data_IF_475869947044
#
_entry.id   IF_475869947044
#
_cell.length_a   1.000
_cell.length_b   1.000
_cell.length_c   1.000
_cell.angle_alpha   90.00
_cell.angle_beta   90.00
_cell.angle_gamma   90.00
#
_symmetry.space_group_name_H-M   'P 1'
#
loop_
_entity.id
_entity.type
_entity.pdbx_description
1 polymer ?
#
# COMPACT_ATOMS: atom_id res chain seq x y z
N UNK A 1 9.59 36.76 -0.21
CA UNK A 1 10.41 35.82 -1.00
C UNK A 1 11.37 35.91 -1.99
N UNK A 2 11.70 35.21 -2.88
CA UNK A 2 12.83 35.16 -3.80
C UNK A 2 12.36 36.05 -4.87
N UNK A 3 10.94 36.55 -5.37
CA UNK A 3 10.44 37.11 -6.47
C UNK A 3 10.39 38.85 -5.59
N UNK A 4 10.04 38.97 -4.67
CA UNK A 4 10.24 40.29 -4.07
C UNK A 4 11.75 40.69 -4.09
N UNK A 5 12.10 39.99 -3.55
CA UNK A 5 13.87 40.45 -3.14
C UNK A 5 14.42 40.50 -4.97
N UNK A 6 14.34 39.99 -5.53
CA UNK A 6 14.32 40.74 -6.92
C UNK A 6 14.23 41.02 -7.95
N UNK A 7 13.12 41.63 -7.28
CA UNK A 7 12.28 42.72 -7.48
C UNK A 7 12.73 44.20 -6.99
N UNK A 8 12.61 44.01 -5.61
CA UNK A 8 13.43 45.34 -4.87
C UNK A 8 15.23 45.62 -5.31
N UNK A 9 15.67 44.56 -5.81
CA UNK A 9 17.19 44.50 -6.28
C UNK A 9 17.14 45.12 -7.45
N UNK A 10 15.83 45.18 -8.41
CA UNK A 10 15.82 46.32 -9.88
C UNK A 10 15.05 47.23 -9.69
N UNK A 11 14.89 47.21 -8.22
CA UNK A 11 14.44 48.54 -7.81
C UNK A 11 12.86 48.79 -8.63
N UNK A 12 11.86 47.72 -9.11
CA UNK A 12 10.96 47.61 -9.52
C UNK A 12 9.99 47.23 -8.66
N UNK A 13 8.08 47.21 -8.71
CA UNK A 13 7.64 47.79 -7.75
C UNK A 13 6.96 45.87 -8.25
N UNK A 14 6.57 44.70 -6.60
CA UNK A 14 6.35 44.06 -7.32
C UNK A 14 4.94 43.31 -7.01
N UNK A 15 4.73 42.81 -7.88
CA UNK A 15 2.91 42.37 -8.41
C UNK A 15 2.94 41.32 -7.03
N UNK A 16 1.90 42.04 -6.18
CA UNK A 16 1.28 40.86 -5.61
C UNK A 16 -0.05 39.79 -5.68
N UNK A 17 0.06 39.00 -5.06
CA UNK A 17 0.26 37.11 -5.37
C UNK A 17 -1.59 37.36 -6.30
N UNK A 18 -1.73 38.01 -5.53
CA UNK A 18 -3.45 37.94 -6.65
C UNK A 18 -3.56 38.69 -7.76
N UNK A 19 -3.05 39.49 -7.94
CA UNK A 19 -2.84 40.56 -9.40
C UNK A 19 -1.90 39.71 -10.38
N UNK A 20 -1.02 38.84 -9.81
CA UNK A 20 -0.22 37.64 -10.69
C UNK A 20 -1.08 36.15 -11.15
N UNK A 21 -1.77 36.35 -10.07
CA UNK A 21 -3.05 35.17 -10.35
C UNK A 21 -3.84 35.34 -11.40
N UNK A 22 -4.43 36.38 -11.59
CA UNK A 22 -5.30 37.02 -12.50
C UNK A 22 -4.89 37.12 -13.83
N UNK A 23 -3.51 37.62 -13.44
CA UNK A 23 -2.90 38.20 -14.82
C UNK A 23 -2.43 37.00 -15.51
N UNK A 24 -1.64 36.12 -14.67
CA UNK A 24 -1.93 34.52 -15.07
C UNK A 24 -3.15 33.92 -15.87
N UNK A 25 -4.21 33.90 -14.91
CA UNK A 25 -5.35 33.53 -15.68
C UNK A 25 -5.73 34.30 -17.04
N UNK A 26 -5.76 35.15 -16.91
CA UNK A 26 -5.58 36.24 -18.42
C UNK A 26 -4.92 35.96 -19.74
N UNK A 27 -3.55 35.29 -19.19
CA UNK A 27 -2.49 35.02 -19.96
C UNK A 27 -2.62 33.61 -20.42
N UNK A 28 -3.60 32.53 -19.44
CA UNK A 28 -3.70 31.17 -20.11
C UNK A 28 -5.01 31.53 -21.17
N UNK A 29 -5.83 32.11 -20.65
CA UNK A 29 -7.49 32.52 -21.33
C UNK A 29 -6.89 33.09 -22.83
N UNK A 30 -5.64 33.72 -23.26
CA UNK A 30 -5.55 34.63 -24.74
C UNK A 30 -4.57 33.71 -25.04
N UNK A 31 -3.54 33.19 -24.75
CA UNK A 31 -2.82 32.15 -25.14
C UNK A 31 -2.96 30.85 -25.81
N UNK A 32 -4.22 30.58 -24.74
CA UNK A 32 -4.52 29.06 -24.62
C UNK A 32 -3.38 27.61 -24.34
N UNK A 33 -2.38 28.61 -23.62
CA UNK A 33 -1.08 27.99 -22.84
C UNK A 33 -2.05 27.14 -21.48
N UNK A 34 -2.16 25.63 -21.83
CA UNK A 34 -2.45 25.30 -21.12
C UNK A 34 -1.43 24.70 -20.21
N UNK A 35 -0.64 24.79 -18.73
CA UNK A 35 0.21 24.30 -18.47
C UNK A 35 0.34 22.37 -18.43
N UNK A 36 0.89 21.95 -18.98
CA UNK A 36 0.80 20.51 -19.17
C UNK A 36 1.96 20.50 -17.90
N UNK A 37 1.63 20.00 -17.25
CA UNK A 37 2.11 19.33 -15.98
C UNK A 37 3.53 18.10 -16.98
N UNK A 38 4.12 18.36 -17.07
CA UNK A 38 5.23 17.50 -17.59
C UNK A 38 5.34 16.76 -16.59
N UNK A 39 5.25 15.17 -16.66
CA UNK A 39 5.40 14.07 -16.18
C UNK A 39 7.10 13.43 -16.71
N UNK A 40 7.65 13.17 -15.61
CA UNK A 40 8.78 12.90 -16.11
C UNK A 40 9.12 11.42 -16.19
N UNK A 41 9.87 10.62 -16.59
CA UNK A 41 10.02 9.38 -16.91
C UNK A 41 10.70 8.68 -15.28
N UNK A 42 9.32 7.37 -15.32
CA UNK A 42 10.47 6.66 -13.72
C UNK A 42 9.70 7.57 -12.74
N UNK A 43 9.01 8.26 -12.56
CA UNK A 43 9.05 9.27 -11.30
C UNK A 43 8.07 8.67 -10.85
N UNK A 44 7.37 8.32 -11.18
CA UNK A 44 5.72 8.49 -10.11
C UNK A 44 4.55 7.52 -10.80
N UNK A 45 4.31 6.68 -10.07
CA UNK A 45 2.54 5.70 -10.50
C UNK A 45 1.90 6.37 -9.73
N UNK A 46 0.56 6.78 -10.05
CA UNK A 46 -1.01 6.72 -10.12
C UNK A 46 -1.70 5.95 -9.66
N UNK A 47 -2.14 5.30 -8.76
CA UNK A 47 -2.81 4.55 -8.40
C UNK A 47 -4.34 4.72 -7.28
N UNK A 48 -4.90 3.70 -7.96
CA UNK A 48 -6.98 4.06 -7.57
C UNK A 48 -7.48 2.83 -7.18
N UNK A 49 -8.43 3.00 -6.69
CA UNK A 49 -9.67 2.06 -6.77
C UNK A 49 -10.46 2.54 -7.65
N UNK A 50 -11.08 1.60 -8.83
CA UNK A 50 -11.56 1.88 -9.85
C UNK A 50 -13.35 2.14 -8.94
N UNK A 51 -14.40 3.49 -9.35
CA UNK A 51 -15.45 3.60 -9.00
C UNK A 51 -16.57 2.11 -9.37
N UNK A 52 -15.85 1.48 -10.65
CA UNK A 52 -16.58 0.25 -11.42
C UNK A 52 -16.36 -1.10 -10.78
N UNK A 53 -17.25 -2.12 -10.92
CA UNK A 53 -16.91 -3.50 -10.35
C UNK A 53 -16.68 -4.26 -12.07
N UNK A 54 -16.55 -5.96 -11.07
CA UNK A 54 -17.05 -6.23 -11.83
C UNK A 54 -17.37 -7.98 -11.23
N UNK A 55 -17.71 -9.03 -11.55
CA UNK A 55 -18.68 -10.09 -10.85
C UNK A 55 -17.80 -11.46 -11.24
N UNK A 56 -17.68 -11.90 -10.42
CA UNK A 56 -17.94 -13.54 -10.28
C UNK A 56 -19.19 -14.77 -10.24
N UNK A 57 -19.49 -15.28 -11.04
CA UNK A 57 -20.68 -16.01 -10.77
C UNK A 57 -20.53 -17.51 -10.80
N UNK A 58 -20.78 -18.11 -9.53
CA UNK A 58 -20.87 -19.43 -8.75
C UNK A 58 -21.43 -20.51 -10.46
N UNK A 59 -20.81 -21.00 -11.21
CA UNK A 59 -21.53 -21.52 -11.53
C UNK A 59 -22.46 -22.85 -11.56
N UNK A 60 -22.43 -23.30 -10.14
CA UNK A 60 -22.95 -24.58 -9.81
C UNK A 60 -23.85 -24.12 -8.74
N UNK A 61 -23.97 -22.78 -8.09
CA UNK A 61 -24.85 -22.00 -7.10
C UNK A 61 -25.59 -20.67 -7.41
N UNK A 62 -25.15 -20.03 -9.25
CA UNK A 62 -25.82 -19.22 -9.20
C UNK A 62 -25.13 -17.48 -8.43
N UNK A 63 -24.21 -17.81 -6.86
CA UNK A 63 -24.13 -17.30 -6.46
C UNK A 63 -23.18 -15.72 -6.77
N UNK A 64 -23.50 -14.33 -6.85
CA UNK A 64 -22.94 -13.54 -7.50
C UNK A 64 -21.76 -12.83 -6.80
N UNK A 65 -20.17 -13.18 -6.73
CA UNK A 65 -19.27 -12.25 -6.18
C UNK A 65 -19.50 -10.77 -6.08
N UNK A 66 -19.22 -9.59 -6.04
CA UNK A 66 -18.63 -8.37 -6.98
C UNK A 66 -16.91 -8.18 -6.80
N UNK A 67 -16.70 -7.30 -7.59
CA UNK A 67 -14.99 -7.74 -7.33
C UNK A 67 -14.69 -6.36 -7.57
N UNK A 68 -13.69 -6.03 -7.02
CA UNK A 68 -13.29 -4.15 -7.36
C UNK A 68 -12.11 -4.88 -7.97
N UNK A 69 -11.92 -3.20 -8.85
CA UNK A 69 -10.47 -3.05 -9.47
C UNK A 69 -9.45 -2.09 -9.13
N UNK A 70 -8.47 -2.82 -8.76
CA UNK A 70 -7.40 -1.75 -8.53
C UNK A 70 -6.73 -1.63 -9.59
N UNK A 71 -6.25 0.17 -9.80
CA UNK A 71 -6.12 0.44 -10.98
C UNK A 71 -4.74 1.18 -10.83
N UNK A 72 -3.87 0.91 -11.90
CA UNK A 72 -2.13 1.46 -11.59
C UNK A 72 -1.83 2.38 -13.24
N UNK A 73 -1.31 3.69 -12.93
CA UNK A 73 -0.92 3.78 -14.26
C UNK A 73 0.50 4.60 -14.22
N UNK A 74 1.21 4.58 -14.87
CA UNK A 74 2.94 5.64 -15.26
C UNK A 74 2.36 6.62 -15.64
N UNK A 75 2.40 7.82 -15.36
CA UNK A 75 1.42 9.09 -16.05
C UNK A 75 2.43 9.75 -17.29
N UNK A 76 3.66 9.18 -17.44
CA UNK A 76 4.84 9.70 -18.83
C UNK A 76 4.43 8.51 -20.06
N UNK A 77 4.85 7.62 -19.48
CA UNK A 77 4.09 6.46 -20.71
C UNK A 77 2.69 6.39 -20.87
N UNK A 78 2.11 6.57 -19.90
CA UNK A 78 0.53 5.92 -19.55
C UNK A 78 0.45 4.16 -20.03
N UNK A 79 1.70 3.59 -19.61
CA UNK A 79 1.60 2.04 -19.11
C UNK A 79 0.97 1.69 -18.00
N UNK A 80 -0.34 0.99 -18.00
CA UNK A 80 -1.13 0.80 -17.09
C UNK A 80 -1.38 -0.68 -16.79
N UNK A 81 -1.72 -0.96 -15.27
CA UNK A 81 -2.37 -2.19 -14.16
C UNK A 81 -3.16 -2.31 -13.58
N UNK A 82 -4.20 -3.47 -13.99
CA UNK A 82 -5.01 -3.22 -13.37
C UNK A 82 -4.95 -4.68 -12.16
N UNK A 83 -5.54 -5.03 -11.35
CA UNK A 83 -5.58 -6.06 -10.52
C UNK A 83 -7.31 -5.82 -10.15
N UNK A 84 -8.10 -7.52 -10.35
CA UNK A 84 -9.33 -7.70 -9.74
C UNK A 84 -9.11 -8.40 -8.47
N UNK A 85 -10.07 -7.52 -7.44
CA UNK A 85 -10.07 -8.55 -5.83
C UNK A 85 -11.11 -8.90 -5.47
N UNK A 86 -11.06 -9.26 -4.83
CA UNK A 86 -12.47 -9.62 -4.01
C UNK A 86 -12.79 -8.78 -2.73
N UNK A 87 -11.92 -7.90 -2.24
CA UNK A 87 -12.56 -6.55 -1.65
C UNK A 87 -11.30 -5.73 -1.28
N UNK A 88 -11.77 -4.14 -1.08
CA UNK A 88 -10.78 -3.10 -0.93
C UNK A 88 -9.63 -2.88 0.07
N UNK A 89 -9.80 -4.46 1.17
CA UNK A 89 -9.02 -4.34 2.25
C UNK A 89 -7.73 -3.79 2.20
N UNK A 90 -6.86 -2.98 3.64
CA UNK A 90 -5.47 -2.74 3.76
C UNK A 90 -4.70 -3.88 2.97
N UNK A 91 -5.02 -5.22 3.40
CA UNK A 91 -3.99 -6.20 2.98
C UNK A 91 -3.82 -6.71 1.19
N UNK A 92 -4.97 -6.44 0.81
CA UNK A 92 -5.44 -6.69 -0.37
C UNK A 92 -4.74 -5.32 -1.01
N UNK A 93 -4.98 -4.30 -0.97
CA UNK A 93 -4.44 -2.99 -1.32
C UNK A 93 -2.62 -2.98 -1.53
N UNK A 94 -2.14 -3.78 -0.24
CA UNK A 94 -0.68 -3.89 -0.46
C UNK A 94 -0.36 -5.10 -1.44
N UNK A 95 -1.01 -6.21 -1.80
CA UNK A 95 -0.85 -7.40 -2.62
C UNK A 95 -0.97 -6.44 -3.72
N UNK A 96 -1.80 -6.05 -4.20
CA UNK A 96 -2.21 -5.14 -5.13
C UNK A 96 -0.92 -3.88 -5.88
N UNK A 97 -0.91 -3.71 -4.86
CA UNK A 97 0.80 -3.03 -5.11
C UNK A 97 1.86 -3.85 -5.34
N UNK A 98 2.41 -5.02 -5.19
CA UNK A 98 3.43 -5.84 -4.91
C UNK A 98 3.07 -6.15 -6.40
N UNK A 99 1.75 -6.82 -6.73
CA UNK A 99 1.98 -7.53 -8.06
C UNK A 99 1.76 -5.83 -9.34
N UNK A 100 1.76 -4.83 -8.92
CA UNK A 100 1.51 -3.69 -9.78
C UNK A 100 3.42 -3.44 -10.23
N UNK A 101 4.06 -3.40 -8.92
CA UNK A 101 5.46 -3.63 -9.09
C UNK A 101 6.04 -4.89 -10.14
N UNK A 102 5.49 -6.05 -9.77
CA UNK A 102 6.21 -7.12 -10.47
C UNK A 102 5.36 -6.55 -12.36
N UNK A 103 4.20 -6.38 -12.28
CA UNK A 103 4.15 -5.93 -13.34
C UNK A 103 5.13 -5.14 -14.27
N UNK A 104 5.07 -3.94 -13.88
CA UNK A 104 6.18 -2.98 -14.47
C UNK A 104 7.86 -3.42 -14.20
N UNK A 105 8.06 -4.87 -13.35
CA UNK A 105 9.35 -4.84 -13.34
C UNK A 105 10.33 -3.95 -12.93
N UNK A 106 9.98 -3.44 -11.98
CA UNK A 106 10.63 -2.54 -11.17
C UNK A 106 9.34 -0.98 -10.47
N UNK A 107 10.30 -0.27 -9.08
CA UNK A 107 9.98 0.45 -8.76
C UNK A 107 10.04 2.34 -8.99
N UNK A 108 9.12 3.07 -8.82
CA UNK A 108 9.53 4.38 -8.90
C UNK A 108 9.68 5.04 -7.55
N UNK A 109 9.96 6.10 -7.51
CA UNK A 109 10.57 7.18 -6.22
C UNK A 109 8.95 7.43 -5.21
N UNK A 110 8.20 8.06 -6.11
CA UNK A 110 6.74 8.23 -6.26
C UNK A 110 5.67 7.56 -6.04
N UNK A 111 4.63 6.91 -5.48
CA UNK A 111 3.38 6.48 -5.51
C UNK A 111 2.23 7.74 -4.98
N UNK A 112 1.58 8.07 -5.82
CA UNK A 112 0.65 8.86 -5.87
C UNK A 112 -0.94 8.01 -5.92
N UNK A 113 -1.63 8.35 -4.74
CA UNK A 113 -3.08 7.25 -4.16
C UNK A 113 -3.98 8.42 -4.21
N UNK A 114 -5.11 8.05 -5.08
CA UNK A 114 -6.14 9.56 -5.16
C UNK A 114 -6.70 8.75 -3.80
N UNK A 115 -6.85 10.00 -2.64
CA UNK A 115 -7.66 10.18 -1.40
C UNK A 115 -8.03 8.71 -0.84
N UNK A 116 -6.84 7.61 -0.51
CA UNK A 116 -7.44 6.65 0.01
C UNK A 116 -7.46 6.68 1.59
N UNK A 117 -8.70 6.12 2.39
CA UNK A 117 -8.82 6.10 3.42
C UNK A 117 -8.50 4.79 4.06
N UNK A 118 -7.98 3.49 2.95
CA UNK A 118 -7.39 2.04 3.49
C UNK A 118 -5.91 2.62 3.10
N UNK A 119 -4.83 3.81 2.91
CA UNK A 119 -3.64 3.66 3.38
C UNK A 119 -3.53 4.87 4.04
N UNK A 120 -4.03 5.68 4.52
CA UNK A 120 -4.14 6.85 4.80
C UNK A 120 -5.06 6.97 5.92
N UNK A 121 -4.19 7.23 7.52
CA UNK A 121 -4.55 7.27 8.89
C UNK A 121 -5.77 8.74 8.94
N UNK A 122 -5.06 9.91 8.51
CA UNK A 122 -5.31 10.90 8.47
C UNK A 122 -4.47 12.29 7.07
N UNK A 123 -5.42 12.66 6.74
CA UNK A 123 -5.19 13.80 5.68
C UNK A 123 -5.34 15.10 5.97
N UNK A 124 -4.98 15.91 6.42
CA UNK A 124 -5.19 16.95 7.08
C UNK A 124 -4.89 17.96 6.17
N UNK A 125 -5.92 19.36 6.15
CA UNK A 125 -5.84 20.22 4.67
C UNK A 125 -4.10 21.20 5.10
N UNK A 126 -3.62 21.01 6.16
CA UNK A 126 -2.39 21.76 6.08
C UNK A 126 -1.78 20.79 6.85
N UNK A 127 -0.67 20.34 6.64
CA UNK A 127 0.24 19.15 7.95
C UNK A 127 0.63 18.06 7.21
N UNK A 128 1.35 17.25 8.05
CA UNK A 128 1.94 15.85 7.46
C UNK A 128 0.72 15.01 7.10
N UNK A 129 0.65 14.12 5.97
CA UNK A 129 -0.20 13.05 6.06
C UNK A 129 0.21 11.78 6.90
N UNK A 130 -0.39 11.12 7.57
CA UNK A 130 -0.42 10.23 8.41
C UNK A 130 -0.91 9.02 7.43
N UNK A 131 0.28 8.39 7.42
CA UNK A 131 -0.05 6.67 6.83
C UNK A 131 -0.02 5.63 7.88
N UNK A 132 -0.55 4.53 7.75
CA UNK A 132 -0.60 3.35 8.13
C UNK A 132 1.06 2.78 7.83
N UNK A 133 1.10 2.32 9.03
CA UNK A 133 2.72 1.55 9.32
C UNK A 133 2.84 0.45 7.84
N UNK A 134 2.38 -0.22 7.76
CA UNK A 134 2.58 -1.16 6.89
C UNK A 134 2.38 -0.69 5.43
N UNK A 135 1.74 0.71 5.19
CA UNK A 135 1.53 1.13 3.77
C UNK A 135 3.01 2.26 3.50
N UNK A 136 3.67 2.55 4.89
CA UNK A 136 5.06 3.10 4.82
C UNK A 136 5.92 1.94 4.52
N UNK A 137 6.00 1.12 5.57
CA UNK A 137 6.61 -0.21 5.40
C UNK A 137 6.70 -0.93 3.82
N UNK A 138 5.82 -0.72 3.25
CA UNK A 138 5.48 -1.27 1.84
C UNK A 138 6.36 -0.15 0.95
N UNK A 139 6.02 1.22 0.96
CA UNK A 139 6.76 2.27 0.70
C UNK A 139 8.05 2.43 0.59
N UNK A 140 9.02 1.69 1.80
CA UNK A 140 10.32 2.05 2.02
C UNK A 140 10.97 0.91 1.75
N UNK A 141 10.34 -0.76 1.42
CA UNK A 141 10.92 -1.50 0.89
C UNK A 141 10.77 -1.34 -0.47
N UNK A 142 9.87 -0.35 -1.51
CA UNK A 142 10.20 -0.13 -3.00
C UNK A 142 11.12 0.47 -3.48
N UNK A 143 11.43 1.30 -2.00
CA UNK A 143 12.38 2.80 -1.93
C UNK A 143 11.64 3.90 -2.20
N UNK A 144 10.31 3.52 -2.11
CA UNK A 144 9.27 4.89 -2.87
C UNK A 144 8.72 5.80 -1.54
N UNK A 145 8.44 6.92 -2.03
CA UNK A 145 7.61 7.65 -1.05
C UNK A 145 5.74 7.52 -0.98
N UNK A 146 5.33 7.71 -0.67
CA UNK A 146 3.61 7.78 -1.09
C UNK A 146 3.36 8.90 -0.46
N UNK A 147 2.85 9.79 -1.89
CA UNK A 147 2.44 11.74 -1.91
C UNK A 147 1.08 11.41 -2.14
N UNK A 148 -0.09 11.39 -1.15
CA UNK A 148 -1.20 11.41 -1.98
C UNK A 148 -1.67 12.95 -2.32
N UNK A 149 -2.16 13.04 -3.77
CA UNK A 149 -2.36 14.23 -4.44
C UNK A 149 -3.01 15.29 -3.14
N UNK A 150 -2.81 16.72 -3.90
CA UNK A 150 -3.59 17.86 -2.61
C UNK A 150 -4.64 17.78 -2.87
N UNK A 151 -4.84 18.24 -1.51
CA UNK A 151 -6.94 18.32 -0.94
C UNK A 151 -6.50 19.50 -1.90
N UNK A 152 -7.91 19.76 -2.76
CA UNK A 152 -8.51 21.32 -3.42
C UNK A 152 -7.23 21.60 -4.67
N UNK A 153 -7.09 20.86 -5.06
CA UNK A 153 -6.71 21.26 -6.68
C UNK A 153 -7.19 20.42 -7.79
N UNK A 154 -7.96 20.54 -8.29
CA UNK A 154 -9.46 19.86 -8.97
C UNK A 154 -8.82 19.27 -10.77
N UNK A 155 -7.85 19.82 -10.99
CA UNK A 155 -7.06 20.03 -12.47
C UNK A 155 -5.87 18.66 -12.02
N UNK A 156 -5.24 18.63 -11.34
CA UNK A 156 -4.08 17.86 -11.14
C UNK A 156 -5.35 16.45 -10.65
N UNK A 157 -6.39 16.56 -10.18
CA UNK A 157 -7.36 15.30 -9.65
C UNK A 157 -8.05 14.70 -11.17
N UNK A 158 -8.40 15.47 -11.47
CA UNK A 158 -9.21 15.05 -13.14
C UNK A 158 -8.59 14.61 -14.15
N UNK A 159 -7.44 14.48 -14.11
CA UNK A 159 -6.13 13.53 -14.69
C UNK A 159 -5.95 12.70 -14.34
N UNK A 160 -6.00 12.12 -12.98
CA UNK A 160 -5.73 10.57 -12.42
C UNK A 160 -6.99 9.96 -12.69
N UNK A 161 -8.42 11.08 -12.40
CA UNK A 161 -9.31 9.97 -12.06
C UNK A 161 -9.85 9.55 -13.33
N UNK A 162 -9.64 10.76 -14.41
CA UNK A 162 -10.10 10.03 -16.08
C UNK A 162 -9.36 8.80 -16.45
N UNK A 163 -7.65 8.97 -16.09
CA UNK A 163 -6.94 8.10 -16.52
C UNK A 163 -7.50 6.66 -15.71
N UNK A 164 -7.78 6.64 -14.94
CA UNK A 164 -8.04 5.92 -14.15
C UNK A 164 -9.44 4.92 -14.72
N UNK A 165 -10.26 5.59 -14.43
CA UNK A 165 -11.67 5.61 -15.04
C UNK A 165 -11.78 4.76 -16.57
N UNK A 166 -10.95 5.46 -17.32
CA UNK A 166 -10.60 5.08 -18.83
C UNK A 166 -10.63 3.54 -18.58
N UNK A 167 -9.04 3.78 -17.96
CA UNK A 167 -8.92 2.34 -18.03
C UNK A 167 -9.41 0.95 -17.78
N UNK A 168 -10.44 1.36 -16.08
CA UNK A 168 -11.25 0.50 -15.89
C UNK A 168 -12.40 0.22 -17.01
N UNK A 169 -12.73 1.31 -17.69
CA UNK A 169 -14.13 1.59 -18.65
C UNK A 169 -13.71 0.26 -19.85
N UNK A 170 -12.33 0.78 -20.14
CA UNK A 170 -11.97 -0.25 -21.58
C UNK A 170 -11.67 -1.71 -21.10
N UNK A 171 -11.50 -1.92 -19.85
CA UNK A 171 -11.51 -3.55 -19.40
C UNK A 171 -12.73 -4.01 -19.55
N UNK A 172 -12.83 -3.37 -18.59
CA UNK A 172 -14.85 -4.38 -18.36
C UNK A 172 -15.76 -4.01 -20.10
N UNK A 173 -15.52 -2.94 -20.63
CA UNK A 173 -16.18 -3.77 -21.57
C UNK A 173 -15.30 -4.70 -22.43
N UNK A 174 -14.33 -4.39 -22.20
CA UNK A 174 -13.72 -5.76 -23.39
C UNK A 174 -14.40 -6.99 -23.22
N UNK A 175 -14.27 -7.35 -21.73
CA UNK A 175 -14.80 -8.45 -20.79
C UNK A 175 -16.35 -8.85 -20.75
N UNK A 176 -17.14 -7.75 -20.88
CA UNK A 176 -18.53 -7.60 -21.02
C UNK A 176 -19.15 -9.16 -21.39
N UNK A 177 -19.09 -9.29 -22.18
CA UNK A 177 -19.80 -10.75 -23.10
C UNK A 177 -19.03 -11.95 -22.38
N UNK A 178 -18.02 -12.24 -21.10
CA UNK A 178 -18.02 -13.23 -20.14
C UNK A 178 -18.47 -13.46 -19.56
N UNK A 179 -18.60 -14.62 -18.66
CA UNK A 179 -18.66 -14.93 -17.35
C UNK A 179 -17.51 -15.64 -16.37
N UNK A 180 -17.16 -15.29 -15.81
CA UNK A 180 -15.95 -16.05 -14.85
C UNK A 180 -16.83 -16.31 -13.58
N UNK A 181 -15.93 -17.62 -13.45
CA UNK A 181 -16.44 -18.71 -11.82
C UNK A 181 -15.19 -18.61 -10.72
N UNK A 182 -14.35 -17.89 -11.21
CA UNK A 182 -13.32 -17.94 -10.22
C UNK A 182 -12.45 -16.22 -10.37
N UNK A 183 -11.48 -15.95 -9.23
CA UNK A 183 -11.00 -14.84 -9.26
C UNK A 183 -9.50 -15.11 -9.87
N UNK A 184 -9.09 -15.92 -10.13
CA UNK A 184 -7.49 -16.40 -10.94
C UNK A 184 -8.29 -15.97 -12.69
N UNK A 185 -9.24 -16.84 -13.21
CA UNK A 185 -9.50 -16.98 -14.41
C UNK A 185 -10.01 -15.65 -14.56
N UNK A 186 -10.93 -14.96 -13.90
CA UNK A 186 -10.64 -13.58 -14.12
C UNK A 186 -9.44 -12.62 -14.50
N UNK A 187 -8.86 -12.98 -13.24
CA UNK A 187 -7.32 -11.91 -13.00
C UNK A 187 -6.24 -12.58 -14.54
N UNK A 188 -6.76 -13.99 -15.04
CA UNK A 188 -5.90 -13.89 -16.62
C UNK A 188 -6.07 -13.71 -17.28
N UNK A 189 -7.73 -13.07 -17.60
CA UNK A 189 -8.80 -12.55 -18.64
C UNK A 189 -8.02 -10.98 -18.69
N UNK A 190 -8.14 -10.45 -17.31
CA UNK A 190 -8.25 -9.02 -17.36
C UNK A 190 -6.36 -8.56 -17.65
N UNK A 191 -5.38 -9.53 -16.97
CA UNK A 191 -4.09 -9.11 -17.37
C UNK A 191 -3.77 -9.32 -19.09
N UNK A 192 -4.29 -10.48 -19.74
CA UNK A 192 -4.68 -10.35 -21.45
C UNK A 192 -5.08 -9.23 -21.98
N UNK A 193 -6.08 -8.69 -21.46
CA UNK A 193 -6.88 -7.44 -22.07
C UNK A 193 -5.94 -5.99 -21.81
N UNK A 194 -5.05 -6.05 -20.75
CA UNK A 194 -4.40 -4.95 -19.95
C UNK A 194 -2.91 -5.01 -20.91
N UNK A 195 -2.73 -6.31 -21.27
CA UNK A 195 -1.21 -6.66 -22.49
C UNK A 195 -1.50 -6.08 -23.69
N UNK A 196 -2.82 -6.19 -24.24
CA UNK A 196 -3.57 -5.56 -25.52
C UNK A 196 -3.29 -3.96 -25.31
N UNK A 197 -4.52 -3.50 -24.39
CA UNK A 197 -4.43 -2.24 -23.83
C UNK A 197 -3.22 -1.42 -23.96
N UNK A 198 -1.83 -2.07 -23.69
CA UNK A 198 -0.63 -1.30 -23.30
C UNK A 198 -0.18 -1.35 -25.22
N UNK A 199 0.14 -2.52 -26.00
CA UNK A 199 0.30 -2.63 -27.10
C UNK A 199 -0.58 -1.77 -28.56
N UNK A 200 -1.62 -1.09 -27.60
CA UNK A 200 -2.48 -0.38 -28.86
C UNK A 200 -2.24 1.09 -28.81
N UNK A 201 -1.49 1.51 -30.54
CA UNK A 201 -1.07 2.04 -30.62
C UNK A 201 -1.86 4.00 -30.39
N UNK A 202 -1.17 4.97 -30.06
CA UNK A 202 -1.99 5.90 -29.75
C UNK A 202 -2.83 6.56 -30.66
N UNK A 203 -4.12 7.21 -30.25
CA UNK A 203 -4.77 7.88 -31.32
C UNK A 203 -3.89 8.83 -32.12
N UNK A 204 -3.21 10.04 -31.12
CA UNK A 204 -2.95 11.34 -31.77
C UNK A 204 -0.98 11.37 -31.58
N UNK A 205 -0.65 10.56 -31.62
CA UNK A 205 0.78 10.25 -31.74
C UNK A 205 1.17 9.15 -32.32
N UNK A 206 2.47 8.58 -32.77
CA UNK A 206 3.01 7.62 -32.96
C UNK A 206 3.13 6.95 -31.96
N UNK A 207 3.74 4.98 -32.26
CA UNK A 207 4.02 4.68 -31.10
C UNK A 207 2.73 4.31 -30.22
N UNK A 208 2.87 3.34 -28.85
CA UNK A 208 2.15 2.48 -28.12
C UNK A 208 2.63 3.14 -26.68
N UNK A 209 1.55 2.87 -26.13
CA UNK A 209 2.23 2.80 -24.34
C UNK A 209 3.04 1.87 -23.98
N UNK A 210 3.26 0.62 -24.43
CA UNK A 210 4.23 -0.08 -23.97
C UNK A 210 5.99 -0.15 -24.93
N UNK A 211 5.35 0.64 -26.13
CA UNK A 211 6.67 1.26 -26.44
C UNK A 211 7.75 2.44 -26.12
N UNK A 212 6.78 3.21 -25.34
CA UNK A 212 6.91 4.54 -24.63
C UNK A 212 7.82 4.30 -23.38
N UNK A 213 7.01 3.16 -22.57
CA UNK A 213 7.76 2.61 -21.71
C UNK A 213 8.89 1.57 -21.31
N UNK A 214 8.63 0.76 -22.40
CA UNK A 214 10.24 -0.17 -22.59
C UNK A 214 10.90 1.26 -23.45
N UNK A 215 10.85 2.24 -24.42
CA UNK A 215 12.46 2.62 -24.51
C UNK A 215 12.26 3.55 -23.93
N UNK A 216 11.73 4.48 -23.12
CA UNK A 216 12.38 5.60 -22.16
C UNK A 216 11.68 5.64 -20.68
N UNK A 217 10.99 4.80 -20.35
CA UNK A 217 9.99 4.62 -18.75
C UNK A 217 11.43 3.90 -18.36
N UNK A 218 10.98 2.47 -18.51
CA UNK A 218 11.61 1.34 -17.78
C UNK A 218 12.88 1.12 -17.29
N UNK A 219 13.87 1.38 -18.34
CA UNK A 219 15.20 1.47 -17.71
C UNK A 219 15.23 2.89 -16.75
N UNK A 220 14.49 3.75 -16.52
CA UNK A 220 14.39 4.74 -15.54
C UNK A 220 13.97 4.09 -14.32
N UNK A 221 13.32 3.41 -14.18
CA UNK A 221 12.64 2.33 -12.59
C UNK A 221 13.99 1.83 -12.11
N UNK A 222 13.72 2.07 -11.02
CA UNK A 222 14.18 1.28 -9.99
C UNK A 222 14.57 0.03 -9.81
N UNK A 223 15.82 -1.29 -9.66
CA UNK A 223 15.23 -2.44 -9.56
C UNK A 223 14.23 -3.36 -8.83
N UNK A 224 13.80 -4.12 -8.27
CA UNK A 224 12.71 -4.70 -7.58
C UNK A 224 14.03 -5.04 -6.24
N UNK A 225 13.65 -5.06 -5.24
CA UNK A 225 13.93 -6.13 -4.02
C UNK A 225 14.76 -7.55 -4.25
N UNK A 226 15.51 -8.62 -3.87
CA UNK A 226 15.32 -9.86 -3.76
C UNK A 226 14.52 -10.82 -3.31
N UNK A 227 13.66 -9.82 -2.04
CA UNK A 227 12.71 -10.76 -1.79
C UNK A 227 11.50 -9.69 -2.12
N UNK A 228 10.31 -10.36 -2.31
CA UNK A 228 9.01 -9.75 -2.19
C UNK A 228 8.72 -9.24 -0.93
N UNK A 229 7.48 -8.16 -0.83
CA UNK A 229 7.25 -7.36 0.39
C UNK A 229 6.32 -8.56 0.93
N UNK A 230 6.93 -8.60 2.11
CA UNK A 230 5.82 -9.39 3.08
C UNK A 230 4.40 -8.68 3.50
N UNK A 231 3.15 -9.13 3.56
CA UNK A 231 2.41 -8.24 3.63
C UNK A 231 2.02 -8.01 5.38
N UNK A 232 2.14 -7.55 6.05
CA UNK A 232 1.69 -7.50 7.66
C UNK A 232 0.51 -6.59 8.06
N UNK A 233 -0.09 -7.06 9.18
CA UNK A 233 -0.92 -6.71 10.31
C UNK A 233 -0.08 -5.76 11.65
N UNK A 234 -0.80 -4.59 11.41
CA UNK A 234 -0.28 -4.09 13.18
C UNK A 234 -1.44 -4.12 13.75
N UNK A 235 -0.83 -4.60 15.17
CA UNK A 235 -2.39 -4.87 16.71
C UNK A 235 -1.36 -4.15 17.19
N UNK A 236 -1.74 -2.57 17.66
CA UNK A 236 -1.45 -1.39 18.73
C UNK A 236 -1.72 -2.49 19.98
N UNK A 237 -0.92 -1.82 21.43
CA UNK A 237 -1.24 -1.69 22.60
C UNK A 237 -1.70 -2.75 23.01
N UNK A 238 -1.12 -3.88 22.82
CA UNK A 238 -1.19 -5.80 23.50
C UNK A 238 -0.98 -5.12 24.76
N UNK A 239 -1.30 -5.45 25.89
CA UNK A 239 -0.66 -5.69 27.29
C UNK A 239 0.26 -7.31 27.11
N UNK A 240 1.16 -6.80 27.71
CA UNK A 240 2.42 -8.26 28.22
C UNK A 240 1.39 -8.75 29.41
N UNK A 241 1.00 -9.52 29.61
CA UNK A 241 0.28 -10.41 30.61
C UNK A 241 1.27 -10.85 31.55
N UNK A 242 0.40 -11.25 33.23
CA UNK A 242 1.56 -11.57 34.45
C UNK A 242 2.59 -12.78 34.28
N UNK A 243 1.93 -13.80 33.14
CA UNK A 243 2.67 -14.95 32.51
C UNK A 243 3.67 -14.45 31.48
N UNK A 244 3.58 -13.70 30.96
CA UNK A 244 4.83 -13.34 30.40
C UNK A 244 4.22 -13.16 28.70
N UNK A 245 3.33 -12.95 28.51
CA UNK A 245 2.61 -13.52 26.97
C UNK A 245 1.60 -12.32 26.74
N UNK A 246 1.72 -12.19 25.68
CA UNK A 246 0.48 -11.41 24.59
C UNK A 246 -0.25 -12.43 23.93
N UNK A 247 -1.24 -11.95 23.90
CA UNK A 247 -2.71 -12.83 23.14
C UNK A 247 -2.99 -12.57 21.86
N UNK A 248 -2.79 -13.24 21.21
CA UNK A 248 -3.28 -12.81 19.29
C UNK A 248 -4.20 -13.93 18.73
N UNK A 249 -5.16 -14.28 18.74
CA UNK A 249 -6.34 -14.87 17.99
C UNK A 249 -6.63 -16.20 19.07
N UNK A 250 -6.32 -16.25 20.01
CA UNK A 250 -6.72 -17.03 21.44
C UNK A 250 -5.37 -17.92 21.33
N UNK A 251 -4.41 -17.36 20.95
CA UNK A 251 -3.03 -17.72 21.55
C UNK A 251 -1.74 -17.29 22.21
N UNK A 252 -0.69 -17.72 22.87
CA UNK A 252 -0.14 -17.20 23.47
C UNK A 252 1.25 -17.15 23.49
N UNK A 253 1.69 -15.98 23.11
CA UNK A 253 3.28 -15.73 22.84
C UNK A 253 4.08 -14.90 23.94
N UNK A 254 5.24 -15.41 23.95
CA UNK A 254 5.96 -15.02 25.00
C UNK A 254 6.89 -13.45 24.51
N UNK A 255 6.84 -12.67 25.37
CA UNK A 255 7.74 -11.56 25.33
C UNK A 255 8.30 -11.88 26.50
N UNK A 256 9.81 -10.80 26.38
CA UNK A 256 10.95 -10.73 27.61
C UNK A 256 10.50 -9.95 28.55
N UNK A 257 10.27 -11.13 29.81
CA UNK A 257 9.71 -10.77 31.45
C UNK A 257 9.68 -9.39 31.46
N UNK A 258 11.13 -8.50 31.08
CA UNK A 258 11.20 -7.19 31.67
C UNK A 258 10.12 -6.19 30.95
N UNK A 259 8.99 -6.68 30.08
CA UNK A 259 8.01 -5.80 29.81
C UNK A 259 6.67 -6.27 30.33
N UNK A 260 6.61 -7.58 31.45
CA UNK A 260 5.11 -7.47 31.68
C UNK A 260 4.65 -6.22 32.42
N UNK A 261 3.39 -6.52 31.69
CA UNK A 261 2.39 -5.27 32.16
C UNK A 261 2.32 -4.01 31.24
N UNK A 262 3.71 -3.87 30.41
CA UNK A 262 3.70 -3.19 29.86
C UNK A 262 2.45 -3.47 27.92
N UNK A 263 2.27 -1.98 27.59
CA UNK A 263 1.77 -2.35 26.05
C UNK A 263 2.87 -2.54 25.13
N UNK A 264 2.70 -3.30 23.66
CA UNK A 264 3.47 -3.54 22.74
C UNK A 264 2.98 -3.71 21.81
N UNK A 265 3.36 -3.47 20.61
CA UNK A 265 2.98 -3.66 19.05
C UNK A 265 2.96 -5.09 18.81
N UNK A 266 2.12 -5.39 17.89
CA UNK A 266 2.32 -6.60 17.25
C UNK A 266 2.34 -6.05 15.54
N UNK A 267 3.54 -6.94 14.93
CA UNK A 267 3.11 -7.31 13.60
C UNK A 267 3.02 -8.56 12.95
N UNK A 268 2.14 -8.32 12.29
CA UNK A 268 1.27 -10.15 11.68
C UNK A 268 1.95 -10.44 10.55
N UNK A 269 2.21 -11.14 9.87
CA UNK A 269 2.93 -11.69 8.86
C UNK A 269 1.68 -12.74 8.09
N UNK A 270 1.51 -13.43 7.15
CA UNK A 270 1.35 -14.69 7.15
C UNK A 270 1.59 -15.95 8.13
N UNK A 271 2.80 -15.85 8.36
CA UNK A 271 3.68 -16.91 9.39
C UNK A 271 4.13 -16.54 10.28
N UNK A 272 4.16 -15.12 10.95
CA UNK A 272 4.89 -14.70 12.11
C UNK A 272 4.37 -13.36 12.69
N UNK A 273 4.60 -13.88 13.95
CA UNK A 273 4.17 -12.62 15.10
C UNK A 273 5.07 -11.91 15.39
N UNK A 274 5.84 -11.10 15.38
CA UNK A 274 7.05 -9.84 15.77
C UNK A 274 6.42 -8.89 16.62
N UNK A 275 7.27 -8.81 17.93
CA UNK A 275 6.39 -7.85 18.95
C UNK A 275 7.33 -6.86 19.22
N UNK A 276 6.76 -5.83 19.14
CA UNK A 276 7.68 -4.13 19.05
C UNK A 276 7.07 -3.58 20.27
N UNK A 277 8.34 -2.38 20.56
CA UNK A 277 8.17 -1.34 21.83
C UNK A 277 8.83 -0.16 21.13
N UNK A 278 7.85 0.59 20.20
CA UNK A 278 8.44 1.66 19.24
C UNK A 278 9.00 0.73 18.01
N UNK A 279 10.59 1.25 17.76
CA UNK A 279 10.93 1.04 16.37
C UNK A 279 11.60 -0.78 16.97
N UNK A 280 11.56 -1.07 18.60
CA UNK A 280 12.41 -2.28 18.65
C UNK A 280 11.47 -3.42 18.92
N UNK A 281 12.41 -4.52 17.88
CA UNK A 281 11.85 -5.57 17.93
C UNK A 281 12.31 -6.65 19.25
N UNK A 282 11.47 -6.52 20.02
CA UNK A 282 11.35 -7.37 21.17
C UNK A 282 11.65 -8.65 20.99
N UNK A 283 10.84 -9.35 20.45
CA UNK A 283 10.80 -11.14 20.01
C UNK A 283 9.65 -11.30 18.45
N UNK A 284 10.02 -12.68 18.31
CA UNK A 284 9.51 -12.84 17.18
C UNK A 284 8.84 -14.72 17.64
N UNK A 285 7.80 -14.83 16.90
CA UNK A 285 7.04 -16.08 16.70
C UNK A 285 6.65 -16.72 15.70
N UNK A 286 6.79 -18.16 15.10
CA UNK A 286 5.50 -18.59 14.44
C UNK A 286 4.24 -18.37 15.02
N UNK A 287 3.30 -18.21 13.84
CA UNK A 287 1.72 -18.07 14.06
C UNK A 287 1.35 -19.54 14.87
N UNK A 288 0.71 -19.62 15.08
CA UNK A 288 -0.44 -21.16 15.80
C UNK A 288 -0.98 -21.22 14.29
N UNK A 289 -1.01 -22.90 13.85
CA UNK A 289 -1.93 -22.59 12.85
C UNK A 289 -3.47 -22.61 12.64
N UNK A 290 -4.05 -22.05 11.65
CA UNK A 290 -5.41 -21.77 11.59
C UNK A 290 -6.23 -22.90 12.40
N UNK A 291 -7.29 -22.34 13.28
CA UNK A 291 -7.83 -22.96 13.82
C UNK A 291 -7.50 -23.88 15.42
N UNK A 292 -6.04 -23.60 15.24
CA UNK A 292 -5.25 -23.80 16.61
C UNK A 292 -6.07 -22.89 17.73
N UNK A 293 -6.31 -23.07 19.10
CA UNK A 293 -6.51 -21.84 20.31
C UNK A 293 -5.88 -22.81 21.42
N UNK A 294 -5.72 -21.61 22.45
CA UNK A 294 -4.70 -21.71 24.02
C UNK A 294 -3.48 -22.54 23.64
N UNK A 295 -2.89 -22.17 22.58
CA UNK A 295 -1.18 -22.79 22.35
C UNK A 295 -0.59 -21.63 22.93
N UNK A 296 0.63 -22.44 23.27
CA UNK A 296 1.64 -21.50 23.92
C UNK A 296 2.81 -21.59 23.47
N UNK A 297 2.79 -20.36 22.83
CA UNK A 297 4.63 -20.32 21.80
C UNK A 297 5.55 -19.57 22.90
N UNK A 298 6.24 -20.16 23.72
CA UNK A 298 7.23 -19.78 24.41
C UNK A 298 8.86 -19.99 24.05
N UNK A 299 9.48 -18.63 24.19
CA UNK A 299 11.10 -18.97 23.91
C UNK A 299 11.92 -18.61 25.72
N UNK A 300 12.53 -19.46 25.71
CA UNK A 300 13.01 -19.90 27.11
C UNK A 300 13.47 -18.32 27.49
N UNK A 301 14.40 -17.79 26.33
CA UNK A 301 14.99 -16.44 26.67
C UNK A 301 14.17 -14.89 26.89
N UNK A 302 12.92 -15.19 27.07
CA UNK A 302 12.01 -14.46 27.41
C UNK A 302 11.34 -14.26 29.01
N UNK A 303 11.89 -15.99 29.09
CA UNK A 303 11.75 -15.86 30.82
C UNK A 303 12.53 -15.46 31.69
N UNK A 304 12.35 -14.94 32.91
CA UNK A 304 13.38 -14.51 33.55
C UNK A 304 14.35 -15.69 34.27
N UNK A 305 15.72 -15.39 34.22
CA UNK A 305 16.81 -16.18 34.92
C UNK A 305 16.63 -16.84 35.61
N UNK A 306 16.30 -18.21 35.91
CA UNK A 306 16.37 -18.94 37.17
C UNK A 306 15.75 -20.64 37.08
N UNK A 307 16.50 -21.19 37.44
CA UNK A 307 15.96 -22.45 37.17
C UNK A 307 14.59 -23.14 37.77
N UNK A 308 13.89 -21.87 38.78
CA UNK A 308 12.80 -21.95 38.97
C UNK A 308 11.85 -22.04 38.04
N UNK A 309 11.71 -21.64 37.17
CA UNK A 309 10.93 -20.80 35.68
C UNK A 309 10.95 -22.26 35.03
N UNK A 310 11.72 -22.70 34.82
CA UNK A 310 12.11 -23.71 33.53
C UNK A 310 11.53 -25.13 33.52
N UNK A 311 10.73 -25.65 34.69
CA UNK A 311 9.88 -26.66 35.16
C UNK A 311 9.12 -26.16 36.11
N UNK A 312 8.00 -26.04 35.78
CA UNK A 312 6.92 -26.91 36.67
C UNK A 312 6.35 -28.58 36.79
N UNK A 313 7.09 -29.24 36.43
CA UNK A 313 6.96 -30.45 35.87
C UNK A 313 5.80 -30.79 37.10
N UNK A 314 5.48 -32.46 36.88
CA UNK A 314 4.41 -32.62 37.50
C UNK A 314 5.34 -33.50 38.90
N UNK A 315 6.81 -33.81 38.73
CA UNK A 315 7.57 -34.29 40.04
C UNK A 315 8.20 -33.07 40.63
N UNK A 316 8.07 -31.89 39.91
CA UNK A 316 8.95 -30.59 40.88
C UNK A 316 7.82 -30.33 42.02
N UNK A 317 6.34 -30.32 41.35
CA UNK A 317 5.38 -29.83 42.03
C UNK A 317 5.10 -30.47 43.17
N UNK A 318 5.38 -32.12 43.21
CA UNK A 318 5.20 -32.93 44.32
C UNK A 318 6.35 -32.44 45.38
N UNK A 319 7.54 -32.51 44.71
CA UNK A 319 8.61 -32.04 45.86
C UNK A 319 8.44 -30.84 46.46
N UNK A 320 7.82 -30.12 45.57
CA UNK A 320 7.68 -28.84 46.27
C UNK A 320 6.61 -29.15 47.46
N UNK A 321 5.60 -29.41 47.20
CA UNK A 321 4.57 -29.85 48.06
C UNK A 321 5.09 -30.39 49.28
N UNK A 322 5.76 -31.64 48.86
CA UNK A 322 5.71 -32.15 50.10
C UNK A 322 7.30 -31.53 51.02
N UNK A 323 7.57 -30.31 50.62
CA UNK A 323 8.34 -28.97 51.49
C UNK A 323 7.58 -28.18 52.57
N UNK A 324 6.60 -28.21 51.59
CA UNK A 324 5.14 -27.26 52.27
C UNK A 324 4.44 -28.13 53.23
N UNK A 325 4.49 -28.97 53.76
CA UNK A 325 3.99 -30.27 54.59
C UNK A 325 3.01 -30.99 53.75
#
# INVERSE_FOLDING_TARGET
GEYVDSCRGRGEPAMGYDRFCKSYQHHVLVTGAASRVGHKAGQSVEVDWSGKTMQLVDPVTGVVSRVYLFVAALPFSRFAFVEPTLDMKQGTWLRAHVAMFDWFGGSVPRIVPDNLKTGVISHPAEGEVVLNDAYRELAAHYSAAVLPGRVKKPKDKASVENTVGNIATWVIAALRNQSFATLPELRAAVYERMTAFNAEPFQKRAGSRLGVFEGEEKPLLRPLPAVSFEISRWVYGRRVQRNGHVVFEKNFYSVPYVHIGRAVDLRITDTTLEVFTGQDRLTSHLLAPVGIVNEYRTHDSDLPDGPQYRQWDAPRVREWAARIG
#
